data_IF_950473028484
#
_entry.id   IF_950473028484
#
_cell.length_a   1.000
_cell.length_b   1.000
_cell.length_c   1.000
_cell.angle_alpha   90.00
_cell.angle_beta   90.00
_cell.angle_gamma   90.00
#
_symmetry.space_group_name_H-M   'P 1'
#
loop_
_entity.id
_entity.type
_entity.pdbx_description
1 polymer ?
#
# COMPACT_ATOMS: atom_id res chain seq x y z
N UNK A 1 17.88 9.39 8.84
CA UNK A 1 17.16 9.63 7.74
C UNK A 1 16.43 11.17 7.66
N UNK A 2 16.24 11.78 6.67
CA UNK A 2 16.65 13.32 6.15
C UNK A 2 15.15 14.02 7.49
N UNK A 3 15.36 15.23 8.03
CA UNK A 3 13.76 15.53 8.36
C UNK A 3 13.71 16.68 7.20
N UNK A 4 12.09 16.82 7.15
CA UNK A 4 11.65 17.70 6.32
C UNK A 4 11.15 18.55 7.18
N UNK A 5 10.62 19.91 6.67
CA UNK A 5 9.99 20.86 7.37
C UNK A 5 8.54 20.35 6.69
N UNK A 6 7.55 20.60 7.25
CA UNK A 6 6.11 20.44 6.54
C UNK A 6 4.99 21.14 7.39
N UNK A 7 4.24 21.95 6.77
CA UNK A 7 2.80 22.29 7.49
C UNK A 7 1.91 21.42 7.05
N UNK A 8 1.24 21.09 8.71
CA UNK A 8 0.39 20.00 9.13
C UNK A 8 -0.84 20.72 9.45
N UNK A 9 -2.08 20.65 9.12
CA UNK A 9 -3.13 20.50 9.85
C UNK A 9 -3.77 19.87 11.21
N UNK A 10 -3.78 20.76 12.32
CA UNK A 10 -3.64 19.72 13.53
C UNK A 10 -5.13 18.79 13.73
N UNK A 11 -6.10 19.25 13.25
CA UNK A 11 -7.16 18.89 13.56
C UNK A 11 -7.08 17.31 12.72
N UNK A 12 -6.90 17.38 11.14
CA UNK A 12 -6.33 16.21 10.39
C UNK A 12 -5.38 14.98 10.74
N UNK A 13 -4.33 15.76 11.23
CA UNK A 13 -3.24 14.89 12.50
C UNK A 13 -3.81 14.30 13.83
N UNK A 14 -5.00 14.81 14.54
CA UNK A 14 -5.57 14.12 15.81
C UNK A 14 -6.67 13.08 15.13
N UNK A 15 -7.31 13.55 14.16
CA UNK A 15 -8.18 12.25 13.39
C UNK A 15 -6.85 11.11 13.30
N UNK A 16 -6.02 11.23 12.26
CA UNK A 16 -5.36 10.61 11.70
C UNK A 16 -4.55 9.29 12.77
N UNK A 17 -4.36 10.21 13.93
CA UNK A 17 -4.02 9.60 15.20
C UNK A 17 -4.81 8.76 15.52
N UNK A 18 -6.13 9.15 16.00
CA UNK A 18 -7.05 8.37 16.68
C UNK A 18 -7.41 7.14 15.78
N UNK A 19 -7.60 7.06 14.15
CA UNK A 19 -7.76 6.01 13.67
C UNK A 19 -6.28 5.35 13.36
N UNK A 20 -5.17 5.62 13.18
CA UNK A 20 -4.32 4.98 12.94
C UNK A 20 -3.27 4.40 14.64
N UNK A 21 -3.99 4.88 15.25
CA UNK A 21 -3.84 4.28 17.35
C UNK A 21 -2.56 5.03 17.21
N UNK A 22 -1.70 6.26 16.60
CA UNK A 22 -0.65 6.64 17.04
C UNK A 22 -0.85 7.69 18.10
N UNK A 23 -0.02 8.01 18.53
CA UNK A 23 0.43 9.40 18.97
C UNK A 23 1.55 10.37 18.94
N UNK A 24 2.47 10.16 18.12
CA UNK A 24 3.95 11.17 17.28
C UNK A 24 3.44 11.31 15.95
N UNK A 25 3.40 12.72 15.31
CA UNK A 25 3.23 12.75 14.22
C UNK A 25 4.59 12.26 13.24
N UNK A 26 5.60 11.97 13.72
CA UNK A 26 6.25 11.14 12.78
C UNK A 26 6.07 9.73 12.21
N UNK A 27 5.27 9.28 13.30
CA UNK A 27 4.57 7.61 13.21
C UNK A 27 3.60 7.49 12.63
N UNK A 28 2.45 8.84 13.02
CA UNK A 28 1.14 9.00 12.34
C UNK A 28 1.66 8.71 11.05
N UNK A 29 2.48 9.86 10.19
CA UNK A 29 3.16 9.92 8.88
C UNK A 29 3.81 8.73 8.47
N UNK A 30 4.73 8.04 9.06
CA UNK A 30 4.82 6.77 8.15
C UNK A 30 4.58 6.09 8.18
N UNK A 31 3.01 5.90 9.06
CA UNK A 31 2.22 4.89 8.66
C UNK A 31 1.14 5.08 7.68
N UNK A 32 0.37 6.28 7.97
CA UNK A 32 -0.49 7.08 6.88
C UNK A 32 0.37 6.58 5.04
N UNK A 33 1.43 6.84 5.38
CA UNK A 33 2.22 6.97 3.86
C UNK A 33 2.46 5.35 3.18
N UNK A 34 2.89 4.49 4.40
CA UNK A 34 2.81 3.23 4.01
C UNK A 34 1.20 2.34 3.64
N UNK A 35 0.34 2.85 4.21
CA UNK A 35 -0.84 2.46 4.37
C UNK A 35 -1.39 3.15 2.74
N UNK A 36 -1.19 4.38 2.41
CA UNK A 36 -1.44 5.30 1.56
C UNK A 36 -0.45 4.10 -0.15
N UNK A 37 0.19 4.02 0.17
CA UNK A 37 1.72 3.30 -0.90
C UNK A 37 1.34 1.96 -1.44
N UNK A 38 0.52 1.11 -0.08
CA UNK A 38 -0.17 -0.77 0.25
C UNK A 38 -1.43 -0.33 -1.16
N UNK A 39 -2.25 0.37 -0.17
CA UNK A 39 -3.50 0.47 -0.84
C UNK A 39 -3.33 1.18 -2.52
N UNK A 40 -2.60 1.64 -2.80
CA UNK A 40 -2.09 1.92 -4.41
C UNK A 40 -1.95 0.68 -5.32
N UNK A 41 -0.59 -0.07 -3.99
CA UNK A 41 -0.18 -1.79 -4.90
C UNK A 41 -1.40 -2.20 -5.05
N UNK A 42 -2.16 -2.59 -4.10
CA UNK A 42 -3.06 -3.58 -3.85
C UNK A 42 -4.07 -3.32 -5.30
N UNK A 43 -4.60 -1.62 -5.44
CA UNK A 43 -5.49 -1.31 -6.52
C UNK A 43 -4.72 -1.84 -7.61
N UNK A 44 -3.61 -1.45 -8.10
CA UNK A 44 -3.03 -1.98 -9.39
C UNK A 44 -2.81 -3.67 -9.48
N UNK A 45 -2.29 -4.28 -8.26
CA UNK A 45 -2.69 -5.80 -8.28
C UNK A 45 -3.83 -6.44 -8.84
N UNK A 46 -5.36 -5.80 -8.23
CA UNK A 46 -6.28 -5.96 -8.62
C UNK A 46 -6.81 -5.81 -10.01
N UNK A 47 -6.27 -4.52 -10.47
CA UNK A 47 -6.97 -4.11 -11.77
C UNK A 47 -5.83 -5.15 -12.96
N UNK A 48 -4.39 -5.35 -12.82
CA UNK A 48 -3.58 -6.47 -13.36
C UNK A 48 -4.09 -7.94 -13.16
N UNK A 49 -5.01 -8.27 -12.08
CA UNK A 49 -5.36 -9.44 -12.19
C UNK A 49 -6.71 -9.67 -13.38
N UNK A 50 -7.73 -8.05 -13.54
CA UNK A 50 -8.69 -8.25 -13.82
C UNK A 50 -8.65 -8.14 -15.29
N UNK A 51 -7.35 -7.77 -15.81
CA UNK A 51 -6.65 -7.27 -17.09
C UNK A 51 -6.48 -8.73 -17.41
N UNK A 52 -6.51 -9.63 -16.58
CA UNK A 52 -6.13 -11.29 -17.27
C UNK A 52 -4.58 -11.71 -16.88
N UNK A 53 -3.98 -10.31 -15.83
CA UNK A 53 -2.76 -11.28 -15.44
C UNK A 53 -2.23 -12.60 -15.39
N UNK A 54 -2.96 -13.51 -15.03
CA UNK A 54 -3.21 -15.16 -14.50
C UNK A 54 -3.54 -15.63 -15.50
N UNK A 55 -3.70 -15.31 -16.83
CA UNK A 55 -4.31 -15.73 -17.50
C UNK A 55 -3.49 -17.03 -18.37
N UNK A 56 -2.29 -16.77 -18.50
CA UNK A 56 -1.45 -18.06 -18.75
C UNK A 56 -1.28 -18.81 -18.12
N UNK A 57 -1.69 -18.64 -16.80
CA UNK A 57 -1.34 -19.72 -15.28
C UNK A 57 -2.79 -20.62 -15.26
N UNK A 58 -3.58 -20.26 -15.88
CA UNK A 58 -5.03 -21.26 -16.12
C UNK A 58 -4.37 -22.96 -15.96
N UNK A 59 -3.55 -22.87 -16.97
CA UNK A 59 -3.04 -24.70 -17.79
C UNK A 59 -1.94 -24.99 -16.80
N UNK A 60 -2.40 -26.21 -16.24
CA UNK A 60 -1.72 -27.22 -15.68
C UNK A 60 -0.29 -27.17 -16.30
N UNK A 61 0.14 -27.13 -17.46
CA UNK A 61 0.84 -27.55 -18.21
C UNK A 61 1.66 -26.57 -17.45
N UNK A 62 1.06 -25.23 -18.07
CA UNK A 62 1.56 -23.75 -18.09
C UNK A 62 2.45 -23.27 -16.54
N UNK A 63 1.86 -24.27 -15.75
CA UNK A 63 2.21 -23.40 -14.16
C UNK A 63 3.53 -24.58 -13.72
N UNK A 64 3.37 -25.90 -14.45
CA UNK A 64 4.47 -27.10 -14.53
C UNK A 64 5.56 -26.61 -15.05
N UNK A 65 5.68 -25.25 -16.11
CA UNK A 65 6.46 -25.25 -16.78
C UNK A 65 7.56 -23.87 -15.72
N UNK A 66 6.84 -23.16 -15.34
CA UNK A 66 7.69 -22.26 -14.56
C UNK A 66 8.37 -23.06 -13.02
N UNK A 67 8.04 -23.63 -12.61
CA UNK A 67 8.76 -24.32 -11.51
C UNK A 67 9.79 -25.35 -12.14
N UNK A 68 10.39 -25.41 -13.04
CA UNK A 68 11.22 -26.31 -13.84
C UNK A 68 12.53 -25.76 -14.08
#
# INVERSE_FOLDING_TARGET
>A
MPKRLIDLDDDLLAAAQKELNTTGVSDTVRIALQQAAARSARARQVAWLQSGGLQDMTGAEQRGAVWR
#
